data_IF_579180733917
#
_entry.id   IF_579180733917
#
_cell.length_a   1.000
_cell.length_b   1.000
_cell.length_c   1.000
_cell.angle_alpha   90.00
_cell.angle_beta   90.00
_cell.angle_gamma   90.00
#
_symmetry.space_group_name_H-M   'P 1'
#
loop_
_entity.id
_entity.type
_entity.pdbx_description
1 polymer ?
#
# COMPACT_ATOMS: atom_id res chain seq x y z
N UNK A 1 9.08 17.95 25.29
CA UNK A 1 8.18 17.20 24.06
C UNK A 1 7.35 16.34 24.52
N UNK A 2 6.28 16.35 24.78
CA UNK A 2 5.74 14.86 25.17
C UNK A 2 5.99 13.40 24.21
N UNK A 3 6.32 12.49 25.52
CA UNK A 3 7.15 11.20 25.10
C UNK A 3 6.17 10.19 24.01
N UNK A 4 5.17 11.06 24.08
CA UNK A 4 3.98 10.62 22.80
C UNK A 4 4.74 10.60 21.48
N UNK A 5 5.47 12.21 21.33
CA UNK A 5 5.80 12.24 19.81
C UNK A 5 6.97 11.76 19.95
N UNK A 6 7.97 11.31 21.09
CA UNK A 6 8.97 10.95 20.56
C UNK A 6 8.93 9.46 20.03
N UNK A 7 8.27 8.36 20.68
CA UNK A 7 7.84 7.47 19.92
C UNK A 7 7.44 7.35 18.65
N UNK A 8 6.18 8.28 18.53
CA UNK A 8 5.82 8.75 16.86
C UNK A 8 6.73 8.67 16.02
N UNK A 9 7.66 9.48 16.42
CA UNK A 9 8.82 9.65 15.48
C UNK A 9 9.96 8.75 15.12
N UNK A 10 10.39 8.22 16.24
CA UNK A 10 11.06 6.82 16.24
C UNK A 10 10.32 5.70 15.72
N UNK A 11 9.20 5.36 15.60
CA UNK A 11 8.06 4.58 14.71
C UNK A 11 8.55 4.49 13.10
N UNK A 12 7.91 6.08 13.16
CA UNK A 12 8.03 6.67 11.28
C UNK A 12 9.72 6.63 11.18
N UNK A 13 10.82 6.76 11.72
CA UNK A 13 12.29 6.36 11.13
C UNK A 13 12.26 4.58 11.13
N UNK A 14 12.14 3.98 11.88
CA UNK A 14 11.96 2.49 11.47
C UNK A 14 11.09 2.28 10.55
N UNK A 15 10.03 2.76 10.62
CA UNK A 15 8.36 2.71 9.15
C UNK A 15 9.31 3.12 8.25
N UNK A 16 10.24 3.75 7.78
CA UNK A 16 10.90 4.17 6.58
C UNK A 16 11.90 3.30 6.61
N UNK A 17 13.08 3.15 7.05
CA UNK A 17 14.21 2.40 7.24
C UNK A 17 13.63 0.47 6.48
N UNK A 18 12.69 -0.06 7.15
CA UNK A 18 11.64 -0.98 6.53
C UNK A 18 11.12 -0.95 4.86
N UNK A 19 10.45 0.39 4.52
CA UNK A 19 9.77 0.51 3.26
C UNK A 19 11.19 0.81 2.49
N UNK A 20 11.70 1.81 2.86
CA UNK A 20 13.41 1.78 1.48
C UNK A 20 14.08 0.30 1.76
N UNK A 21 13.96 -0.42 2.50
CA UNK A 21 15.38 -2.25 2.53
C UNK A 21 13.90 -3.07 2.05
N UNK A 22 12.53 -2.85 1.79
CA UNK A 22 11.88 -3.49 0.94
C UNK A 22 11.94 -2.97 -0.79
N UNK A 23 11.76 -1.58 -0.67
CA UNK A 23 12.49 -1.09 -2.18
C UNK A 23 13.94 -1.41 -2.76
N UNK A 24 14.80 -1.59 -2.24
CA UNK A 24 16.21 -2.62 -2.57
C UNK A 24 15.83 -4.23 -2.42
N UNK A 25 15.28 -4.72 -2.40
CA UNK A 25 14.61 -5.81 -2.41
C UNK A 25 13.88 -6.49 -3.55
N UNK A 26 13.20 -5.32 -3.75
CA UNK A 26 12.47 -5.38 -4.95
C UNK A 26 13.41 -4.96 -6.39
N UNK A 27 14.33 -3.66 -6.42
CA UNK A 27 15.45 -3.82 -7.01
C UNK A 27 16.12 -4.92 -7.86
N UNK A 28 17.11 -5.45 -6.61
CA UNK A 28 17.49 -6.80 -6.36
C UNK A 28 16.68 -7.93 -7.16
N UNK A 29 15.47 -7.78 -7.22
CA UNK A 29 14.66 -9.21 -8.13
C UNK A 29 14.68 -8.69 -9.56
N UNK A 30 14.56 -7.43 -10.25
CA UNK A 30 14.82 -7.54 -11.12
C UNK A 30 15.98 -7.89 -12.13
N UNK A 31 16.73 -8.20 -11.42
CA UNK A 31 18.47 -8.77 -11.85
C UNK A 31 18.12 -10.37 -11.83
N UNK A 32 17.75 -10.91 -10.74
CA UNK A 32 17.68 -12.24 -10.37
C UNK A 32 16.73 -12.96 -11.78
N UNK A 33 17.62 -13.99 -12.05
CA UNK A 33 17.42 -14.52 -13.38
C UNK A 33 16.58 -15.80 -13.35
N UNK A 34 16.41 -16.62 -11.77
CA UNK A 34 15.53 -17.47 -11.88
C UNK A 34 14.61 -17.21 -11.18
N UNK A 35 14.09 -15.70 -11.02
CA UNK A 35 12.73 -15.53 -10.70
C UNK A 35 12.39 -14.73 -12.14
N UNK A 36 12.96 -14.24 -12.95
CA UNK A 36 12.81 -13.68 -14.42
C UNK A 36 12.49 -15.26 -15.24
N UNK A 37 13.21 -15.84 -14.97
CA UNK A 37 12.77 -17.24 -15.84
C UNK A 37 11.40 -18.35 -15.32
N UNK A 38 11.22 -18.13 -13.87
CA UNK A 38 9.95 -18.85 -13.69
C UNK A 38 8.40 -17.89 -13.39
N UNK A 39 9.03 -16.92 -14.08
CA UNK A 39 7.51 -15.94 -14.38
C UNK A 39 6.45 -16.97 -15.52
N UNK A 40 5.64 -17.20 -15.22
CA UNK A 40 4.34 -17.18 -16.09
C UNK A 40 4.15 -16.23 -17.31
N UNK A 41 4.21 -17.16 -18.14
CA UNK A 41 3.63 -15.80 -19.25
C UNK A 41 2.58 -15.13 -19.63
N UNK A 42 1.95 -15.44 -19.12
CA UNK A 42 0.11 -15.24 -18.98
C UNK A 42 0.38 -13.80 -17.75
N UNK A 43 1.06 -14.28 -16.30
CA UNK A 43 1.21 -13.39 -14.77
C UNK A 43 2.45 -13.24 -14.71
N UNK A 44 2.78 -12.36 -14.93
CA UNK A 44 3.96 -11.43 -15.40
C UNK A 44 3.65 -10.75 -13.84
N UNK A 45 5.00 -10.79 -12.33
CA UNK A 45 5.08 -10.00 -11.64
C UNK A 45 5.24 -8.48 -12.37
N UNK A 46 5.12 -7.48 -12.10
CA UNK A 46 5.21 -6.29 -12.41
C UNK A 46 6.02 -5.56 -11.29
N UNK A 47 7.28 -5.94 -10.99
CA UNK A 47 8.33 -5.23 -9.95
C UNK A 47 8.16 -3.64 -10.32
N UNK A 48 8.21 -3.26 -11.29
CA UNK A 48 8.37 -2.07 -11.12
C UNK A 48 7.33 -1.02 -10.56
N UNK A 49 5.78 -1.55 -11.05
CA UNK A 49 4.78 -1.28 -10.43
C UNK A 49 4.90 -1.46 -8.52
N UNK A 50 5.42 -2.55 -7.80
CA UNK A 50 5.70 -2.47 -6.55
C UNK A 50 5.98 -1.26 -6.47
N UNK A 51 7.22 -1.58 -6.60
CA UNK A 51 8.06 -0.24 -6.22
C UNK A 51 7.62 1.03 -6.45
N UNK A 52 7.12 1.64 -7.48
CA UNK A 52 6.48 2.71 -7.65
C UNK A 52 5.10 2.69 -6.54
N UNK A 53 4.64 1.89 -6.04
CA UNK A 53 4.32 1.86 -4.61
C UNK A 53 4.47 2.16 -3.65
N UNK A 54 5.66 1.54 -3.12
CA UNK A 54 6.62 1.35 -2.26
C UNK A 54 7.37 3.13 -1.94
N UNK A 55 7.44 3.68 -3.60
CA UNK A 55 7.67 4.73 -3.29
C UNK A 55 6.28 5.82 -2.98
N UNK A 56 5.28 5.75 -3.32
CA UNK A 56 4.27 6.31 -3.08
C UNK A 56 4.11 6.43 -1.07
N UNK A 57 4.30 5.04 -0.85
CA UNK A 57 4.40 5.10 0.56
C UNK A 57 5.26 5.49 1.13
N UNK A 58 6.29 5.45 0.88
CA UNK A 58 7.30 6.93 1.78
C UNK A 58 6.81 8.05 1.38
N UNK A 59 6.59 8.53 0.28
CA UNK A 59 5.92 9.88 0.19
C UNK A 59 4.60 10.11 1.13
N UNK A 60 3.35 8.99 1.30
CA UNK A 60 2.82 9.10 2.42
C UNK A 60 3.23 9.27 3.69
N UNK A 61 4.00 8.49 4.16
CA UNK A 61 4.62 8.39 5.53
C UNK A 61 5.24 9.78 6.06
N UNK A 62 6.03 10.02 4.95
CA UNK A 62 6.74 11.98 5.07
C UNK A 62 5.83 13.29 5.29
N UNK A 63 4.47 13.19 3.94
CA UNK A 63 3.69 13.83 4.41
C UNK A 63 2.82 13.85 5.57
N UNK A 64 2.23 12.68 6.10
CA UNK A 64 1.39 12.48 7.17
C UNK A 64 2.25 13.06 8.73
N UNK A 65 3.84 12.79 8.53
CA UNK A 65 4.94 13.18 9.41
C UNK A 65 4.91 14.73 9.76
N UNK A 66 4.72 15.45 8.31
CA UNK A 66 4.66 16.83 8.35
C UNK A 66 3.12 17.42 9.07
N UNK A 67 2.36 16.40 8.39
CA UNK A 67 0.68 16.92 8.72
C UNK A 67 0.81 16.94 10.30
N UNK A 68 1.18 15.96 10.90
CA UNK A 68 0.89 15.83 12.51
C UNK A 68 1.67 17.03 12.92
N UNK A 69 3.20 17.10 12.63
CA UNK A 69 3.79 18.46 12.68
C UNK A 69 3.02 19.58 13.28
N UNK A 70 2.16 20.54 11.71
CA UNK A 70 1.87 21.23 11.69
C UNK A 70 0.45 20.96 11.99
N UNK A 71 -0.44 20.00 12.47
CA UNK A 71 -1.74 19.78 13.46
C UNK A 71 -1.98 20.74 14.45
N UNK A 72 -0.56 20.02 15.12
CA UNK A 72 -0.44 20.66 16.69
C UNK A 72 -0.31 22.22 16.60
N UNK A 73 0.27 22.82 15.77
CA UNK A 73 0.22 24.35 15.56
C UNK A 73 -1.07 25.17 15.40
N UNK A 74 -2.63 24.37 15.18
CA UNK A 74 -3.27 24.73 14.85
C UNK A 74 -3.84 25.50 13.58
N UNK A 75 -2.99 25.16 12.60
CA UNK A 75 -2.47 26.03 11.18
C UNK A 75 -4.13 26.19 10.65
N UNK A 76 -4.94 25.22 10.00
CA UNK A 76 -5.87 25.36 9.60
C UNK A 76 -7.56 25.45 9.76
N UNK A 77 -8.30 26.60 9.74
CA UNK A 77 -9.32 27.31 9.48
C UNK A 77 -9.90 27.48 8.66
N UNK A 78 -10.86 26.65 8.27
CA UNK A 78 -12.29 27.34 6.72
C UNK A 78 -11.94 26.26 5.25
N UNK A 79 -13.04 25.88 5.19
CA UNK A 79 -12.83 24.76 3.75
C UNK A 79 -14.41 24.49 3.60
N UNK A 80 -14.84 24.57 2.39
CA UNK A 80 -15.86 24.17 1.77
C UNK A 80 -16.66 22.98 1.92
N UNK A 81 -17.62 22.15 2.07
CA UNK A 81 -17.68 20.99 2.09
C UNK A 81 -18.20 20.17 1.19
N UNK A 82 -18.85 21.31 -0.05
CA UNK A 82 -19.24 20.31 -1.15
C UNK A 82 -17.72 19.63 -2.35
N UNK A 83 -17.15 20.41 -2.63
CA UNK A 83 -16.05 19.76 -3.35
C UNK A 83 -15.16 18.51 -2.61
N UNK A 84 -15.15 18.17 -1.61
CA UNK A 84 -14.57 17.52 -0.75
C UNK A 84 -15.02 16.27 -1.09
N UNK A 85 -16.48 15.95 -1.16
CA UNK A 85 -17.65 14.95 -1.22
C UNK A 85 -16.96 13.79 -2.79
N UNK A 86 -16.87 15.19 -3.85
CA UNK A 86 -16.27 14.29 -5.08
C UNK A 86 -15.09 13.89 -5.08
N UNK A 87 -13.77 14.70 -4.27
CA UNK A 87 -12.38 13.92 -4.22
C UNK A 87 -12.42 12.88 -3.73
N UNK A 88 -13.30 13.09 -2.27
CA UNK A 88 -13.36 11.48 -1.39
C UNK A 88 -13.80 10.63 -2.39
N UNK A 89 -14.99 10.40 -3.06
CA UNK A 89 -15.54 9.01 -3.85
C UNK A 89 -14.09 8.95 -5.02
N UNK A 90 -13.71 9.81 -6.05
CA UNK A 90 -12.43 9.53 -6.44
C UNK A 90 -11.20 8.92 -5.82
N UNK A 91 -10.91 8.91 -4.79
CA UNK A 91 -9.95 8.59 -3.77
C UNK A 91 -9.86 7.35 -3.53
N UNK A 92 -10.91 7.03 -3.13
CA UNK A 92 -11.62 5.90 -2.79
C UNK A 92 -11.33 4.72 -4.32
N UNK A 93 -12.01 5.08 -5.27
CA UNK A 93 -11.67 4.41 -5.80
C UNK A 93 -10.51 4.11 -6.71
N UNK A 94 -10.02 5.09 -6.83
CA UNK A 94 -8.15 4.84 -6.86
C UNK A 94 -7.52 4.22 -6.09
N UNK A 95 -7.94 4.06 -4.65
CA UNK A 95 -7.39 3.10 -3.57
C UNK A 95 -7.81 1.95 -3.86
N UNK A 96 -9.10 1.63 -4.29
CA UNK A 96 -9.43 0.19 -4.64
C UNK A 96 -9.00 -0.37 -5.83
N UNK A 97 -8.53 0.34 -7.00
CA UNK A 97 -7.57 -0.32 -7.92
C UNK A 97 -6.06 -0.56 -7.71
N UNK A 98 -5.67 0.60 -6.90
CA UNK A 98 -4.14 0.01 -6.50
C UNK A 98 -4.25 -0.72 -5.57
N UNK A 99 -4.78 -0.93 -4.27
CA UNK A 99 -4.06 -1.92 -3.57
C UNK A 99 -5.07 -3.21 -3.80
N UNK A 100 -5.95 -3.63 -4.97
CA UNK A 100 -5.91 -4.57 -5.94
C UNK A 100 -4.94 -5.27 -6.85
N UNK A 101 -4.49 -4.03 -7.50
CA UNK A 101 -3.89 -4.45 -8.38
C UNK A 101 -2.12 -4.86 -7.21
N UNK A 102 -2.25 -4.03 -6.08
CA UNK A 102 -0.52 -4.58 -5.52
C UNK A 102 -0.83 -6.16 -4.96
N UNK A 103 -2.02 -6.12 -4.95
CA UNK A 103 -2.55 -7.66 -4.11
C UNK A 103 -2.09 -8.95 -4.96
N UNK A 104 -2.63 -8.86 -5.78
CA UNK A 104 -2.17 -9.56 -6.88
C UNK A 104 -0.86 -9.56 -7.34
N UNK A 105 -0.39 -8.48 -7.54
CA UNK A 105 1.10 -9.15 -7.66
C UNK A 105 1.97 -9.42 -6.14
N UNK A 106 1.48 -9.10 -5.24
CA UNK A 106 2.80 -9.49 -4.28
C UNK A 106 1.85 -10.96 -4.02
N UNK A 107 0.64 -11.39 -4.28
CA UNK A 107 0.26 -12.88 -4.12
C UNK A 107 1.26 -13.42 -4.66
N UNK A 108 1.40 -13.41 -6.38
CA UNK A 108 2.13 -13.83 -7.43
C UNK A 108 3.08 -13.59 -7.09
N UNK A 109 4.06 -13.05 -6.77
CA UNK A 109 5.40 -12.81 -5.94
C UNK A 109 5.37 -13.88 -5.05
N UNK A 110 4.93 -14.10 -3.92
CA UNK A 110 5.06 -15.06 -2.65
C UNK A 110 4.83 -16.46 -3.65
N UNK A 111 3.99 -17.36 -4.54
CA UNK A 111 3.88 -17.97 -5.52
C UNK A 111 5.08 -18.24 -6.31
N UNK A 112 5.78 -17.63 -6.52
CA UNK A 112 7.39 -17.56 -7.75
C UNK A 112 8.10 -17.97 -6.50
N UNK A 113 8.28 -17.44 -5.30
CA UNK A 113 9.32 -17.36 -3.91
C UNK A 113 9.06 -18.78 -3.58
N UNK A 114 7.83 -19.85 -3.79
CA UNK A 114 7.90 -20.79 -3.08
C UNK A 114 9.29 -21.70 -3.74
N UNK A 115 9.40 -21.25 -5.59
CA UNK A 115 10.31 -22.21 -6.06
C UNK A 115 11.72 -22.29 -6.02
N UNK A 116 12.64 -22.84 -5.58
CA UNK A 116 14.10 -22.59 -4.96
C UNK A 116 14.81 -21.51 -5.46
N UNK A 117 14.67 -20.00 -5.73
CA UNK A 117 15.34 -19.32 -5.85
C UNK A 117 16.02 -18.33 -4.80
N UNK A 118 17.17 -18.78 -4.64
CA UNK A 118 18.25 -18.15 -3.86
C UNK A 118 17.96 -17.00 -3.34
N UNK A 119 18.32 -16.03 -4.77
CA UNK A 119 18.19 -14.30 -4.38
C UNK A 119 16.59 -13.85 -3.55
N UNK A 120 15.53 -15.02 -4.07
CA UNK A 120 14.35 -14.40 -3.40
C UNK A 120 14.14 -14.86 -2.24
N UNK A 121 15.25 -15.92 -1.28
CA UNK A 121 14.98 -16.07 0.05
C UNK A 121 15.51 -15.32 1.09
N UNK A 122 15.05 -13.83 1.46
CA UNK A 122 15.30 -12.89 2.29
C UNK A 122 14.02 -12.47 3.08
N UNK A 123 14.42 -12.18 4.10
CA UNK A 123 12.78 -11.95 5.00
C UNK A 123 12.31 -10.66 4.66
N UNK A 124 12.56 -10.19 3.69
CA UNK A 124 11.92 -8.80 2.56
C UNK A 124 10.73 -9.14 2.06
N UNK A 125 10.83 -10.36 1.56
CA UNK A 125 10.02 -11.23 1.03
C UNK A 125 8.54 -11.49 1.57
N UNK A 126 8.69 -11.71 3.07
CA UNK A 126 7.34 -11.77 3.99
C UNK A 126 6.91 -10.78 3.98
N UNK A 127 7.72 -8.92 4.31
CA UNK A 127 6.83 -7.93 4.23
C UNK A 127 6.21 -7.69 3.29
N UNK A 128 6.73 -7.87 1.84
CA UNK A 128 5.85 -7.58 0.68
C UNK A 128 4.62 -8.45 0.49
N UNK A 129 4.54 -9.74 0.56
CA UNK A 129 3.75 -10.88 0.90
C UNK A 129 2.33 -10.39 2.24
N UNK A 130 2.92 -10.22 3.43
CA UNK A 130 2.12 -9.60 4.38
C UNK A 130 1.35 -8.36 4.04
N UNK A 131 1.91 -7.26 2.99
CA UNK A 131 1.71 -5.58 2.65
C UNK A 131 0.86 -6.11 1.70
N UNK A 132 0.87 -7.25 1.06
CA UNK A 132 -0.01 -7.85 -0.22
C UNK A 132 -1.53 -8.50 0.53
N UNK A 133 -1.36 -9.11 1.52
CA UNK A 133 -2.38 -9.59 2.29
C UNK A 133 -3.36 -8.19 2.82
N UNK A 134 -2.54 -7.66 3.77
CA UNK A 134 -3.18 -6.50 4.13
C UNK A 134 -4.10 -5.72 2.91
N UNK A 135 -3.25 -5.47 2.00
CA UNK A 135 -3.94 -4.48 1.07
C UNK A 135 -5.20 -5.41 0.08
N UNK A 136 -4.82 -6.75 0.21
CA UNK A 136 -6.36 -7.54 -0.15
C UNK A 136 -7.51 -7.65 0.83
N UNK A 137 -6.82 -7.42 2.08
CA UNK A 137 -8.31 -7.87 3.72
C UNK A 137 -8.47 -6.36 3.28
N UNK A 138 -8.00 -4.87 3.00
CA UNK A 138 -8.70 -3.44 2.71
C UNK A 138 -9.24 -3.51 1.87
N UNK A 139 -9.13 -3.92 0.57
CA UNK A 139 -9.75 -4.19 -0.84
C UNK A 139 -11.31 -4.59 -0.22
N UNK A 140 -11.03 -5.71 0.29
CA UNK A 140 -12.31 -6.60 0.72
C UNK A 140 -13.04 -5.98 1.25
N UNK A 141 -12.83 -5.12 2.32
CA UNK A 141 -13.36 -5.07 3.14
C UNK A 141 -14.37 -3.19 2.64
N UNK A 142 -13.36 -2.65 1.80
CA UNK A 142 -14.00 -1.16 1.09
C UNK A 142 -15.12 -2.24 0.23
N UNK A 143 -14.76 -3.12 -0.85
CA UNK A 143 -15.89 -3.68 -1.72
C UNK A 143 -17.43 -4.01 -1.07
N UNK A 144 -16.67 -4.45 0.19
CA UNK A 144 -18.29 -5.19 1.06
C UNK A 144 -18.80 -3.82 1.29
N UNK A 145 -18.01 -2.57 2.25
CA UNK A 145 -18.89 -2.00 2.88
C UNK A 145 -19.38 -0.83 1.01
N UNK A 146 -19.27 -0.69 0.05
CA UNK A 146 -19.58 -0.34 -1.11
C UNK A 146 -20.69 -1.21 -1.64
N UNK A 147 -20.66 -2.58 -1.35
CA UNK A 147 -21.86 -3.29 -2.04
C UNK A 147 -23.25 -3.29 -1.10
N UNK A 148 -22.58 -2.95 0.33
CA UNK A 148 -23.64 -2.57 1.31
C UNK A 148 -24.45 -1.46 1.08
N UNK A 149 -23.67 -0.01 0.81
CA UNK A 149 -23.76 1.05 0.73
C UNK A 149 -24.70 0.78 -0.18
N UNK A 150 -24.70 0.25 -1.84
CA UNK A 150 -25.64 -0.01 -2.79
C UNK A 150 -26.70 -0.65 -2.52
N UNK A 151 -26.66 -1.72 -1.65
CA UNK A 151 -27.82 -2.22 -1.34
C UNK A 151 -28.30 -1.17 -0.36
N UNK A 152 -28.21 -0.40 0.43
CA UNK A 152 -29.19 0.11 1.37
C UNK A 152 -29.86 1.15 0.22
N UNK A 153 -29.18 1.81 -0.62
CA UNK A 153 -29.92 2.70 -1.50
C UNK A 153 -30.76 1.91 -2.29
N UNK A 154 -30.69 0.47 -2.91
CA UNK A 154 -31.73 0.01 -3.41
C UNK A 154 -32.92 -0.34 -2.91
N UNK A 155 -32.41 -0.59 -1.59
CA UNK A 155 -33.97 -0.87 -0.59
C UNK A 155 -34.40 0.50 -0.19
N UNK A 156 -33.96 1.34 0.02
CA UNK A 156 -34.23 2.79 0.74
C UNK A 156 -35.07 3.68 -0.29
N UNK A 157 -34.78 3.23 -1.97
CA UNK A 157 -35.62 4.08 -2.90
C UNK A 157 -36.70 3.19 -3.55
N UNK A 158 -37.28 2.43 -2.58
CA UNK A 158 -38.88 1.94 -2.51
C UNK A 158 -39.42 3.10 -1.86
#
# INVERSE_FOLDING_TARGET
MNGKYIIQILLSIISFGILLSVYYYLEQMKECACFVENQHPKYKVNVEFLQLYQILEMVSLGIFIIFITMYKRQLFKGGSKSGMKFFVILSVILFLFISGYVSLNSILMYFISKKDCVCMNKWQKYIVYIQGVYNSIYFLRILFAFVFALLLITFNMK
#
